data_IF_463075108289
#
_entry.id   IF_463075108289
#
_cell.length_a   1.000
_cell.length_b   1.000
_cell.length_c   1.000
_cell.angle_alpha   90.00
_cell.angle_beta   90.00
_cell.angle_gamma   90.00
#
_symmetry.space_group_name_H-M   'P 1'
#
loop_
_entity.id
_entity.type
_entity.pdbx_description
1 polymer ?
#
# COMPACT_ATOMS: atom_id res chain seq x y z
N UNK A 1 -27.04 56.64 -38.96
CA UNK A 1 -26.99 56.83 -37.11
C UNK A 1 -27.24 54.92 -37.13
N UNK A 2 -26.09 54.05 -36.69
CA UNK A 2 -26.43 53.23 -36.39
C UNK A 2 -26.71 52.87 -34.59
N UNK A 3 -27.91 53.19 -34.45
CA UNK A 3 -28.82 52.88 -32.94
C UNK A 3 -27.72 51.51 -32.52
N UNK A 4 -26.88 51.92 -31.57
CA UNK A 4 -26.15 50.96 -30.21
C UNK A 4 -27.06 50.06 -29.85
N UNK A 5 -27.14 48.90 -30.56
CA UNK A 5 -27.84 48.00 -29.60
C UNK A 5 -27.44 47.62 -27.98
N UNK A 6 -28.09 47.90 -27.27
CA UNK A 6 -27.84 47.59 -25.68
C UNK A 6 -26.94 46.03 -25.65
N UNK A 7 -25.39 46.28 -25.21
CA UNK A 7 -25.04 45.23 -25.07
C UNK A 7 -25.31 44.33 -23.74
N UNK A 8 -25.93 42.86 -23.84
CA UNK A 8 -26.19 42.02 -23.53
C UNK A 8 -25.67 42.20 -21.98
N UNK A 9 -26.02 42.35 -20.58
CA UNK A 9 -25.52 42.50 -19.57
C UNK A 9 -25.07 41.08 -18.99
N UNK A 10 -23.84 40.95 -19.11
CA UNK A 10 -22.69 40.25 -19.38
C UNK A 10 -23.25 38.61 -17.76
N UNK A 11 -23.94 39.60 -16.80
CA UNK A 11 -24.37 38.78 -16.12
C UNK A 11 -25.50 38.03 -16.12
N UNK A 12 -26.81 38.66 -17.52
CA UNK A 12 -27.89 37.59 -17.60
C UNK A 12 -27.43 36.60 -18.63
N UNK A 13 -26.20 36.51 -19.39
CA UNK A 13 -25.80 35.35 -20.11
C UNK A 13 -25.18 34.94 -19.11
N UNK A 14 -24.68 35.11 -18.23
CA UNK A 14 -23.90 33.67 -17.53
C UNK A 14 -25.03 32.84 -16.19
N UNK A 15 -25.87 33.49 -16.09
CA UNK A 15 -27.11 32.64 -15.59
C UNK A 15 -28.13 31.64 -16.08
N UNK A 16 -27.88 32.08 -17.83
CA UNK A 16 -28.51 31.18 -18.92
C UNK A 16 -28.65 29.44 -17.80
N UNK A 17 -29.54 29.02 -17.89
CA UNK A 17 -29.68 27.46 -17.23
C UNK A 17 -28.57 26.75 -18.22
N UNK A 18 -28.27 26.61 -19.28
CA UNK A 18 -27.41 25.95 -20.06
C UNK A 18 -25.78 26.18 -19.83
N UNK A 19 -25.81 27.25 -19.70
CA UNK A 19 -24.16 28.36 -19.09
C UNK A 19 -24.09 27.83 -17.64
N UNK A 20 -25.13 27.51 -16.83
CA UNK A 20 -25.19 26.88 -15.65
C UNK A 20 -24.71 25.36 -15.85
N UNK A 21 -25.29 24.55 -16.00
CA UNK A 21 -25.23 23.54 -17.10
C UNK A 21 -23.87 22.84 -17.23
N UNK A 22 -23.08 23.66 -17.76
CA UNK A 22 -21.66 23.35 -18.41
C UNK A 22 -21.20 23.52 -17.49
N UNK A 23 -21.36 24.59 -16.65
CA UNK A 23 -20.36 25.03 -15.31
C UNK A 23 -20.38 24.23 -14.32
N UNK A 24 -21.78 23.27 -14.34
CA UNK A 24 -21.50 22.15 -13.38
C UNK A 24 -21.54 20.61 -13.53
N UNK A 25 -21.54 20.27 -14.82
CA UNK A 25 -20.63 19.83 -15.26
C UNK A 25 -18.94 19.53 -15.62
N UNK A 26 -18.55 21.03 -15.60
CA UNK A 26 -17.45 21.09 -15.64
C UNK A 26 -16.72 21.05 -14.06
N UNK A 27 -16.98 22.13 -12.95
CA UNK A 27 -16.79 21.47 -11.56
C UNK A 27 -17.22 20.40 -11.20
N UNK A 28 -17.94 19.54 -11.31
CA UNK A 28 -18.36 18.22 -10.87
C UNK A 28 -17.32 17.24 -11.31
N UNK A 29 -16.75 17.41 -12.36
CA UNK A 29 -15.21 16.67 -12.94
C UNK A 29 -13.97 17.17 -12.34
N UNK A 30 -13.42 18.74 -12.15
CA UNK A 30 -12.43 19.06 -11.23
C UNK A 30 -12.64 18.53 -9.49
N UNK A 31 -14.09 18.62 -9.07
CA UNK A 31 -14.08 18.06 -7.68
C UNK A 31 -14.24 17.12 -8.04
N UNK A 32 -14.42 15.93 -8.87
CA UNK A 32 -14.33 14.47 -8.47
C UNK A 32 -12.41 13.94 -8.82
N UNK A 33 -11.50 15.08 -9.62
CA UNK A 33 -10.15 15.27 -9.76
C UNK A 33 -9.79 15.02 -8.59
N UNK A 34 -10.00 15.95 -7.84
CA UNK A 34 -9.24 16.81 -6.02
C UNK A 34 -9.45 15.64 -5.50
N UNK A 35 -10.98 14.76 -5.90
CA UNK A 35 -11.35 14.11 -4.14
C UNK A 35 -10.01 12.90 -4.62
N UNK A 36 -10.33 12.08 -5.89
CA UNK A 36 -9.16 11.50 -6.26
C UNK A 36 -8.15 11.55 -6.02
N UNK A 37 -7.08 12.61 -6.13
CA UNK A 37 -6.14 13.10 -6.08
C UNK A 37 -5.70 13.24 -4.61
N UNK A 38 -7.17 14.03 -3.53
CA UNK A 38 -6.59 13.42 -2.10
C UNK A 38 -7.02 12.19 -1.34
N UNK A 39 -7.85 11.46 -2.14
CA UNK A 39 -7.73 10.26 -1.46
C UNK A 39 -6.81 8.93 -1.52
N UNK A 40 -5.97 9.55 -2.48
CA UNK A 40 -4.74 8.38 -2.86
C UNK A 40 -3.68 8.60 -2.12
N UNK A 41 -3.90 6.83 -1.74
CA UNK A 41 -2.73 6.13 -0.64
C UNK A 41 -1.10 6.48 -0.90
N UNK A 42 -0.76 6.88 0.19
CA UNK A 42 0.51 7.38 -0.11
C UNK A 42 1.56 6.72 0.66
N UNK A 43 1.37 5.78 0.98
CA UNK A 43 2.16 4.44 1.48
C UNK A 43 2.13 3.37 -0.07
N UNK A 44 3.12 2.68 -0.11
CA UNK A 44 3.32 1.88 -1.25
C UNK A 44 4.50 0.25 -0.69
N UNK A 45 3.51 -0.76 -0.85
CA UNK A 45 4.14 -1.59 -0.31
C UNK A 45 4.60 -3.01 -1.33
N UNK A 46 6.11 -3.21 -1.70
CA UNK A 46 6.57 -4.36 -2.93
C UNK A 46 7.48 -5.27 -2.30
N UNK A 47 6.74 -6.29 -2.27
CA UNK A 47 7.97 -7.86 -1.58
C UNK A 47 8.10 -8.81 -3.01
N UNK A 48 9.30 -8.58 -2.73
CA UNK A 48 10.07 -9.77 -3.85
C UNK A 48 10.61 -11.05 -3.22
N UNK A 49 10.38 -12.52 -3.12
CA UNK A 49 10.84 -13.79 -2.42
C UNK A 49 12.44 -13.68 -3.19
N UNK A 50 13.12 -13.86 -1.89
CA UNK A 50 14.56 -13.82 -2.29
C UNK A 50 14.55 -15.34 -3.26
N UNK A 51 15.38 -15.32 -4.34
CA UNK A 51 15.28 -16.92 -4.84
C UNK A 51 16.72 -17.65 -4.82
N UNK A 52 17.63 -17.27 -3.92
CA UNK A 52 18.79 -17.85 -3.47
C UNK A 52 19.15 -17.95 -1.85
N UNK A 53 18.53 -19.16 -1.03
CA UNK A 53 17.81 -19.99 -1.08
C UNK A 53 16.40 -19.50 -1.04
N UNK A 54 15.42 -20.70 -1.84
CA UNK A 54 13.56 -20.33 -2.47
C UNK A 54 13.58 -20.26 -0.84
N UNK A 55 13.59 -21.22 -0.22
CA UNK A 55 13.26 -21.34 1.38
C UNK A 55 14.67 -22.18 2.05
N UNK A 56 14.14 -22.04 3.35
CA UNK A 56 15.35 -23.29 4.01
C UNK A 56 14.39 -24.21 5.24
N UNK A 57 15.03 -25.34 5.29
CA UNK A 57 14.49 -26.15 5.94
C UNK A 57 14.55 -26.15 7.69
N UNK A 58 14.33 -25.88 8.52
CA UNK A 58 14.68 -25.65 9.41
C UNK A 58 14.81 -27.07 10.13
N UNK A 59 15.65 -27.35 11.37
CA UNK A 59 15.56 -28.26 12.23
C UNK A 59 14.73 -29.04 12.82
N UNK A 60 13.56 -28.20 13.28
CA UNK A 60 12.56 -28.95 13.79
C UNK A 60 11.31 -28.95 13.04
N UNK A 61 11.50 -29.19 11.35
CA UNK A 61 10.76 -29.08 10.07
C UNK A 61 10.01 -28.38 10.00
N UNK A 62 10.52 -27.19 10.76
CA UNK A 62 9.53 -25.52 9.90
C UNK A 62 10.67 -25.21 9.03
N UNK A 63 9.58 -24.23 8.16
CA UNK A 63 10.24 -23.85 6.77
C UNK A 63 10.53 -22.34 6.76
N UNK A 64 11.13 -21.98 6.32
CA UNK A 64 12.21 -20.38 6.61
C UNK A 64 11.92 -19.61 4.95
N UNK A 65 11.03 -19.15 4.73
CA UNK A 65 11.53 -17.95 3.45
C UNK A 65 11.87 -16.75 3.80
N UNK A 66 12.64 -16.49 2.75
CA UNK A 66 12.88 -14.79 2.68
C UNK A 66 12.07 -13.70 1.85
N UNK A 67 11.84 -12.31 2.56
CA UNK A 67 11.12 -11.23 1.27
C UNK A 67 12.55 -10.40 1.32
N UNK A 68 12.31 -9.54 0.35
CA UNK A 68 12.90 -8.26 0.03
C UNK A 68 11.56 -7.09 0.47
N UNK A 69 11.53 -6.86 1.10
CA UNK A 69 10.45 -6.05 1.47
C UNK A 69 10.59 -4.64 1.16
N UNK A 70 10.12 -3.95 0.04
CA UNK A 70 10.29 -2.33 0.04
C UNK A 70 9.12 -1.70 0.23
N UNK A 71 8.91 -0.23 1.63
CA UNK A 71 8.37 0.33 1.66
C UNK A 71 8.39 1.61 1.37
N UNK A 72 7.99 2.54 0.53
CA UNK A 72 7.95 4.05 0.39
C UNK A 72 7.08 4.80 0.69
N UNK A 73 7.79 5.28 1.53
CA UNK A 73 6.89 6.72 2.10
C UNK A 73 6.61 7.98 1.20
N UNK A 74 5.70 8.24 0.42
CA UNK A 74 5.56 9.45 -0.75
C UNK A 74 4.94 10.42 0.44
N UNK A 75 5.08 10.75 1.64
CA UNK A 75 4.76 12.07 2.40
C UNK A 75 6.08 12.89 2.74
N UNK A 76 6.68 13.93 2.94
CA UNK A 76 7.66 14.72 3.38
C UNK A 76 7.55 14.58 4.90
N UNK A 77 6.87 14.06 5.62
CA UNK A 77 6.98 13.75 6.95
C UNK A 77 7.04 12.04 7.26
N UNK A 78 8.19 12.06 8.39
CA UNK A 78 8.69 10.49 8.60
C UNK A 78 7.24 10.07 9.15
N UNK A 79 7.08 8.72 9.20
CA UNK A 79 5.82 8.00 9.32
C UNK A 79 6.14 6.38 10.18
N UNK A 80 5.54 6.40 10.67
CA UNK A 80 5.95 4.61 12.09
C UNK A 80 4.54 3.90 10.94
N UNK A 81 4.48 2.50 10.55
CA UNK A 81 3.79 2.06 9.66
C UNK A 81 4.23 0.68 10.78
N UNK A 82 2.96 0.28 10.72
CA UNK A 82 2.36 -1.58 10.98
C UNK A 82 2.39 -2.26 9.51
N UNK A 83 3.54 -3.75 9.37
CA UNK A 83 3.36 -4.39 8.44
C UNK A 83 2.79 -5.47 9.04
N UNK A 84 1.93 -5.80 8.37
CA UNK A 84 1.53 -7.14 9.22
C UNK A 84 1.00 -8.13 8.20
N UNK A 85 0.91 -9.35 8.07
CA UNK A 85 0.97 -10.69 7.63
C UNK A 85 -0.73 -11.46 7.27
N UNK A 86 -1.06 -11.57 6.47
CA UNK A 86 -2.59 -12.63 6.22
C UNK A 86 -2.78 -13.60 5.36
N UNK A 87 -3.76 -14.31 5.57
CA UNK A 87 -3.38 -15.70 4.75
C UNK A 87 -2.83 -17.01 5.15
N UNK A 88 -1.67 -16.80 6.00
CA UNK A 88 -1.54 -18.01 6.71
C UNK A 88 -1.43 -17.65 7.92
N UNK A 89 -2.34 -18.65 9.01
CA UNK A 89 -2.23 -18.49 10.03
C UNK A 89 -1.19 -18.71 11.47
N UNK A 90 -0.58 -19.67 11.17
CA UNK A 90 0.51 -20.70 11.99
C UNK A 90 2.30 -19.76 11.67
N UNK A 91 2.42 -18.67 10.19
CA UNK A 91 3.36 -18.75 10.23
C UNK A 91 3.62 -17.11 10.84
N UNK A 92 4.70 -16.83 11.16
CA UNK A 92 5.10 -15.73 11.87
C UNK A 92 6.41 -15.34 11.16
N UNK A 93 6.21 -13.74 10.98
CA UNK A 93 7.68 -12.60 10.02
C UNK A 93 8.45 -11.89 11.52
N UNK A 94 9.62 -11.87 10.75
CA UNK A 94 10.28 -10.57 11.67
C UNK A 94 11.60 -9.99 10.76
N UNK A 95 12.51 -8.92 10.87
CA UNK A 95 12.93 -8.22 10.45
C UNK A 95 14.47 -9.06 10.63
N UNK A 96 14.97 -9.47 9.28
CA UNK A 96 16.36 -10.39 9.21
C UNK A 96 17.29 -9.44 10.14
N UNK A 97 17.39 -7.93 9.77
CA UNK A 97 18.83 -7.50 10.53
C UNK A 97 18.66 -7.05 12.21
N UNK A 98 17.33 -6.99 12.52
CA UNK A 98 17.07 -5.92 14.18
C UNK A 98 16.45 -7.03 14.76
N UNK A 99 15.87 -8.23 14.32
CA UNK A 99 14.97 -8.96 15.01
C UNK A 99 15.27 -10.62 15.07
N UNK A 100 15.38 -11.44 16.39
CA UNK A 100 15.37 -12.49 16.04
C UNK A 100 13.80 -13.76 15.83
N UNK A 101 13.94 -15.10 15.73
CA UNK A 101 12.98 -15.98 15.94
C UNK A 101 12.27 -15.66 17.46
N UNK A 102 12.98 -15.02 18.14
CA UNK A 102 12.06 -15.21 19.45
C UNK A 102 11.48 -13.81 19.24
N UNK A 103 11.59 -12.67 18.49
CA UNK A 103 10.74 -11.54 18.66
C UNK A 103 9.72 -11.70 17.22
N UNK A 104 9.62 -13.30 17.05
CA UNK A 104 9.00 -13.15 15.75
C UNK A 104 7.10 -13.26 15.71
N UNK A 105 6.60 -12.61 15.00
CA UNK A 105 4.90 -11.98 15.42
C UNK A 105 4.17 -12.04 13.88
N UNK A 106 3.18 -11.81 14.03
CA UNK A 106 2.21 -11.65 12.71
C UNK A 106 2.29 -10.03 12.35
N UNK A 107 3.48 -9.37 13.41
CA UNK A 107 3.04 -7.80 12.05
C UNK A 107 4.56 -7.32 13.08
N UNK A 108 4.90 -6.05 12.10
CA UNK A 108 6.37 -5.54 13.36
C UNK A 108 5.69 -3.98 12.56
N UNK A 109 6.04 -3.18 13.72
CA UNK A 109 6.35 -1.85 13.40
C UNK A 109 8.07 -1.07 12.99
N UNK A 110 7.76 -0.39 11.95
CA UNK A 110 9.27 0.78 11.38
C UNK A 110 8.74 1.88 11.36
N UNK A 111 9.73 2.88 11.48
CA UNK A 111 9.49 4.15 11.04
C UNK A 111 10.36 4.18 9.67
N UNK A 112 9.82 5.14 8.80
CA UNK A 112 9.99 5.27 7.16
C UNK A 112 9.86 6.72 7.08
N UNK A 113 11.21 6.89 6.78
CA UNK A 113 11.97 8.66 6.62
C UNK A 113 10.54 9.60 5.53
N UNK A 114 10.69 10.51 5.93
CA UNK A 114 10.26 11.36 4.23
C UNK A 114 10.58 10.94 2.94
N UNK A 115 9.66 11.00 2.01
CA UNK A 115 10.17 10.63 0.64
C UNK A 115 11.23 9.71 -0.14
N UNK A 116 11.18 8.60 0.60
CA UNK A 116 12.24 7.48 1.08
C UNK A 116 11.52 6.42 0.65
N UNK A 117 12.53 5.56 0.63
CA UNK A 117 12.06 4.10 0.01
C UNK A 117 13.10 3.13 1.28
N UNK A 118 12.36 2.33 2.18
CA UNK A 118 13.32 1.44 3.03
C UNK A 118 13.21 0.25 2.78
N UNK A 119 14.33 -0.73 2.41
CA UNK A 119 14.58 -2.09 2.63
C UNK A 119 14.76 -3.04 3.48
N UNK A 120 13.57 -3.81 3.75
CA UNK A 120 13.70 -4.41 4.74
C UNK A 120 13.46 -6.23 4.57
N UNK A 121 14.93 -6.55 4.63
CA UNK A 121 14.38 -8.10 4.74
C UNK A 121 13.55 -9.07 5.30
N UNK A 122 12.58 -9.45 5.51
CA UNK A 122 11.67 -9.95 5.97
C UNK A 122 11.63 -11.44 5.87
N UNK A 123 11.91 -12.12 6.93
CA UNK A 123 12.10 -13.72 7.50
C UNK A 123 10.53 -14.20 7.78
N UNK A 124 9.63 -15.45 7.24
CA UNK A 124 8.44 -15.76 7.29
C UNK A 124 8.83 -16.97 7.86
N UNK A 125 8.34 -17.74 9.08
CA UNK A 125 8.33 -19.31 9.00
C UNK A 125 6.94 -19.79 9.64
N UNK A 126 6.98 -21.03 8.67
CA UNK A 126 5.54 -21.15 8.89
C UNK A 126 5.94 -22.89 9.23
N UNK A 127 5.26 -23.80 10.04
CA UNK A 127 5.43 -24.97 10.30
C UNK A 127 5.15 -25.55 9.01
N UNK A 128 5.95 -27.02 9.16
CA UNK A 128 5.75 -28.40 8.22
C UNK A 128 4.52 -28.49 7.86
N UNK A 129 4.05 -28.87 6.30
CA UNK A 129 2.79 -28.63 5.93
C UNK A 129 2.63 -29.57 4.55
N UNK A 130 1.22 -29.71 4.29
CA UNK A 130 1.32 -31.05 3.37
C UNK A 130 1.33 -30.17 1.87
N UNK A 131 1.62 -28.98 2.02
CA UNK A 131 0.94 -28.05 0.42
C UNK A 131 2.51 -27.33 0.13
N UNK A 132 2.80 -27.82 -1.17
CA UNK A 132 4.14 -26.87 -1.57
C UNK A 132 4.11 -25.96 -1.77
N UNK A 133 2.78 -25.07 -1.95
CA UNK A 133 2.42 -23.52 -1.87
C UNK A 133 1.49 -22.91 -1.19
N UNK A 134 1.15 -21.97 -0.56
CA UNK A 134 0.39 -21.16 0.10
C UNK A 134 0.19 -19.53 0.22
N UNK A 135 -0.87 -19.05 -0.66
CA UNK A 135 -0.24 -17.51 -0.86
C UNK A 135 -1.02 -16.72 0.48
N UNK A 136 -0.04 -15.91 0.79
CA UNK A 136 -0.26 -14.89 1.66
C UNK A 136 -0.57 -13.42 1.43
N UNK A 137 -0.53 -12.43 2.02
CA UNK A 137 -0.62 -11.33 1.75
C UNK A 137 0.43 -10.43 2.81
N UNK A 138 1.29 -9.23 2.58
CA UNK A 138 1.38 -8.21 3.70
C UNK A 138 0.88 -7.07 3.24
N UNK A 139 0.18 -6.26 4.33
CA UNK A 139 -0.40 -5.12 4.08
C UNK A 139 0.43 -4.51 5.46
N UNK A 140 0.50 -2.71 4.86
CA UNK A 140 1.01 -1.71 5.38
C UNK A 140 0.55 -0.76 5.92
N UNK A 141 0.31 -0.43 7.14
CA UNK A 141 -0.68 0.12 7.79
C UNK A 141 -0.04 1.68 8.46
N UNK A 142 -0.40 2.96 8.51
CA UNK A 142 0.63 4.11 9.55
C UNK A 142 -0.34 4.10 10.59
N UNK A 143 0.41 3.98 11.46
CA UNK A 143 -0.22 4.38 12.86
C UNK A 143 -1.17 4.95 13.06
N UNK A 144 -0.57 6.32 12.13
CA UNK A 144 -2.22 7.62 12.40
C UNK A 144 -2.99 7.87 11.83
N UNK A 145 -3.34 6.60 10.76
CA UNK A 145 -4.03 5.80 9.60
C UNK A 145 -5.17 4.61 10.39
N UNK A 146 -6.38 4.78 10.29
CA UNK A 146 -7.16 3.41 10.83
C UNK A 146 -7.69 2.94 8.98
N UNK A 147 -6.78 2.94 8.52
CA UNK A 147 -7.40 2.48 7.26
C UNK A 147 -5.85 1.85 6.64
N UNK A 148 -5.72 0.37 6.19
CA UNK A 148 -4.44 -0.25 5.61
C UNK A 148 -4.17 0.47 4.46
N UNK A 149 -3.21 1.20 4.78
CA UNK A 149 -2.85 1.99 3.04
C UNK A 149 -2.67 1.37 1.96
N UNK A 150 -2.19 -0.03 1.37
CA UNK A 150 -1.42 -0.76 0.51
C UNK A 150 -1.33 -2.36 0.78
N UNK A 151 -1.69 -3.04 -0.28
CA UNK A 151 -1.80 -4.43 0.25
C UNK A 151 -0.39 -5.13 -1.24
N UNK A 152 0.24 -6.34 -0.29
CA UNK A 152 1.09 -7.02 -1.11
C UNK A 152 1.08 -8.28 -1.47
N UNK A 153 -0.08 -9.10 -2.35
CA UNK A 153 0.23 -10.81 -2.40
C UNK A 153 1.29 -11.66 -2.60
N UNK A 154 1.71 -12.21 -1.76
CA UNK A 154 2.90 -13.25 -1.92
C UNK A 154 2.39 -14.40 -2.20
N UNK A 155 3.56 -15.45 -2.39
CA UNK A 155 4.04 -16.72 -2.21
C UNK A 155 4.34 -17.11 -1.04
N UNK A 156 3.99 -18.61 -0.21
CA UNK A 156 5.03 -18.82 1.06
C UNK A 156 5.31 -20.44 0.19
N UNK A 157 6.48 -20.62 -0.28
CA UNK A 157 7.10 -21.45 -0.45
C UNK A 157 7.49 -22.62 0.00
N UNK A 158 6.75 -24.32 0.25
CA UNK A 158 6.54 -24.83 1.43
C UNK A 158 7.83 -26.22 1.08
N UNK A 159 8.77 -26.53 -0.33
CA UNK A 159 9.09 -27.32 -0.67
C UNK A 159 8.15 -28.71 -0.81
N UNK A 160 7.56 -29.29 -1.71
CA UNK A 160 7.06 -30.10 -2.27
C UNK A 160 8.33 -30.93 -2.52
N UNK A 161 8.06 -32.86 -1.69
CA UNK A 161 9.20 -33.44 -2.27
C UNK A 161 8.90 -33.77 -3.86
#
# INVERSE_FOLDING_TARGET
>A
EKAGLPTPSVLKTLFRPRTLAYFAIWASIGLALLFALGSRTRLDISAQHDRNPLFVRMSDGSVRNAYTVKLRNMESRPRTVRVSMDGVPQASMWVGDVGSRASAGRSFVTKLAPDAVTKLRVLVVSPAGDGSRQDFSLAVQALDDSKPSDHHALVLERGGE
#
